data_IF_804726315828
#
_entry.id   IF_804726315828
#
_cell.length_a   1.000
_cell.length_b   1.000
_cell.length_c   1.000
_cell.angle_alpha   90.00
_cell.angle_beta   90.00
_cell.angle_gamma   90.00
#
_symmetry.space_group_name_H-M   'P 1'
#
loop_
_entity.id
_entity.type
_entity.pdbx_description
1 polymer ?
#
# COMPACT_ATOMS: atom_id res chain seq x y z
N UNK A 1 -38.24 5.16 27.53
CA UNK A 1 -37.84 4.28 26.55
C UNK A 1 -37.14 4.55 25.41
N UNK A 2 -35.90 5.00 26.04
CA UNK A 2 -34.65 5.27 25.09
C UNK A 2 -33.11 4.95 25.48
N UNK A 3 -33.15 3.94 25.71
CA UNK A 3 -31.65 3.00 25.61
C UNK A 3 -31.59 2.18 24.81
N UNK A 4 -32.47 1.61 23.73
CA UNK A 4 -32.80 0.95 22.80
C UNK A 4 -32.10 1.00 20.85
N UNK A 5 -31.87 2.33 21.20
CA UNK A 5 -31.08 2.90 20.33
C UNK A 5 -29.40 2.32 20.39
N UNK A 6 -29.32 0.80 19.84
CA UNK A 6 -28.01 0.33 19.89
C UNK A 6 -27.02 0.43 18.67
N UNK A 7 -25.68 0.96 19.59
CA UNK A 7 -24.62 1.37 18.78
C UNK A 7 -24.98 1.02 17.55
N UNK A 8 -24.62 2.11 16.26
CA UNK A 8 -24.92 2.32 15.06
C UNK A 8 -23.95 1.39 14.24
N UNK A 9 -24.90 0.87 13.99
CA UNK A 9 -24.42 -0.86 13.17
C UNK A 9 -23.00 -0.91 13.24
N UNK A 10 -22.13 -1.56 12.24
CA UNK A 10 -21.00 -0.83 11.65
C UNK A 10 -20.74 -1.16 10.39
N UNK A 11 -21.75 -1.68 9.97
CA UNK A 11 -22.40 -2.24 8.24
C UNK A 11 -21.88 -0.71 7.90
N UNK A 12 -22.45 0.29 7.80
CA UNK A 12 -22.05 1.51 6.89
C UNK A 12 -21.10 1.58 7.03
N UNK A 13 -20.21 1.99 8.25
CA UNK A 13 -18.65 2.14 8.22
C UNK A 13 -17.99 1.00 7.03
N UNK A 14 -18.28 -0.51 7.52
CA UNK A 14 -17.61 -1.30 6.26
C UNK A 14 -18.05 -0.65 5.19
N UNK A 15 -19.34 -0.88 4.70
CA UNK A 15 -19.35 -0.90 3.28
C UNK A 15 -18.64 0.42 2.39
N UNK A 16 -18.74 1.71 3.06
CA UNK A 16 -18.08 3.24 3.11
C UNK A 16 -16.66 2.83 2.84
N UNK A 17 -16.15 1.83 4.09
CA UNK A 17 -14.40 1.63 3.34
C UNK A 17 -14.23 0.92 2.65
N UNK A 18 -14.97 -0.07 2.31
CA UNK A 18 -15.23 -1.18 0.97
C UNK A 18 -15.17 -0.31 0.02
N UNK A 19 -15.90 0.84 -0.21
CA UNK A 19 -16.24 1.40 -1.35
C UNK A 19 -15.12 2.18 -1.37
N UNK A 20 -14.56 3.07 -0.73
CA UNK A 20 -13.36 3.86 -0.79
C UNK A 20 -12.28 2.47 -0.95
N UNK A 21 -12.03 2.06 -0.31
CA UNK A 21 -10.54 0.93 -1.04
C UNK A 21 -11.30 0.45 -2.80
N UNK A 22 -12.41 0.37 -2.76
CA UNK A 22 -12.66 0.36 -4.38
C UNK A 22 -12.29 1.15 -5.54
N UNK A 23 -12.66 2.46 -5.05
CA UNK A 23 -12.73 3.98 -6.16
C UNK A 23 -11.51 4.26 -5.90
N UNK A 24 -10.58 4.43 -4.98
CA UNK A 24 -8.82 4.03 -4.82
C UNK A 24 -8.12 3.25 -5.45
N UNK A 25 -8.41 1.84 -5.50
CA UNK A 25 -7.99 1.30 -6.38
C UNK A 25 -8.31 1.30 -8.13
N UNK A 26 -9.28 1.84 -8.69
CA UNK A 26 -9.78 2.39 -9.72
C UNK A 26 -9.17 3.73 -10.22
N UNK A 27 -8.60 4.25 -9.33
CA UNK A 27 -8.21 5.88 -8.98
C UNK A 27 -6.69 5.17 -9.35
N UNK A 28 -6.37 4.86 -8.90
CA UNK A 28 -4.32 4.24 -9.07
C UNK A 28 -4.33 4.08 -10.50
N UNK A 29 -5.25 2.81 -11.04
CA UNK A 29 -5.01 2.32 -12.08
C UNK A 29 -5.02 2.84 -13.12
N UNK A 30 -6.19 4.09 -13.14
CA UNK A 30 -6.56 5.44 -14.08
C UNK A 30 -5.50 6.12 -14.29
N UNK A 31 -4.95 6.88 -13.05
CA UNK A 31 -4.03 7.88 -12.77
C UNK A 31 -2.49 7.23 -13.42
N UNK A 32 -2.34 6.05 -13.52
CA UNK A 32 -1.26 5.44 -13.58
C UNK A 32 -1.08 5.02 -15.21
N UNK A 33 -2.45 5.30 -15.70
CA UNK A 33 -2.96 5.28 -17.63
C UNK A 33 -2.35 6.49 -17.92
N UNK A 34 -2.86 7.07 -17.23
CA UNK A 34 -3.81 8.90 -17.79
C UNK A 34 -1.77 9.43 -17.96
N UNK A 35 -0.77 8.80 -17.12
CA UNK A 35 0.33 9.58 -17.03
C UNK A 35 1.05 8.67 -17.74
N UNK A 36 0.77 7.54 -18.07
CA UNK A 36 1.49 6.95 -19.24
C UNK A 36 1.11 7.64 -20.86
N UNK A 37 -0.02 7.87 -21.05
CA UNK A 37 -0.60 8.72 -22.05
C UNK A 37 -0.70 10.33 -22.44
N UNK A 38 0.12 11.13 -21.33
CA UNK A 38 0.21 12.63 -21.05
C UNK A 38 1.98 12.31 -21.16
N UNK A 39 2.95 11.81 -21.06
CA UNK A 39 4.25 12.15 -21.21
C UNK A 39 4.77 11.35 -22.04
N UNK A 40 5.93 11.49 -22.94
CA UNK A 40 6.79 10.57 -24.13
C UNK A 40 7.05 9.58 -22.81
N UNK A 41 8.18 8.33 -23.32
CA UNK A 41 8.57 7.29 -22.56
C UNK A 41 9.46 7.58 -21.88
N UNK A 42 10.57 8.32 -22.49
CA UNK A 42 11.41 9.15 -22.15
C UNK A 42 11.77 9.79 -20.38
N UNK A 43 10.31 10.33 -20.70
CA UNK A 43 10.12 11.49 -18.95
C UNK A 43 9.46 10.33 -18.20
N UNK A 44 8.76 9.24 -18.66
CA UNK A 44 7.97 8.36 -17.62
C UNK A 44 8.75 7.96 -16.20
N UNK A 45 9.83 7.54 -16.57
CA UNK A 45 10.30 7.25 -15.60
C UNK A 45 11.04 8.29 -14.23
N UNK A 46 11.38 9.28 -14.87
CA UNK A 46 11.59 10.22 -13.84
C UNK A 46 10.16 10.90 -13.66
N UNK A 47 9.13 11.04 -14.08
CA UNK A 47 7.57 11.44 -13.72
C UNK A 47 7.50 10.86 -12.56
N UNK A 48 7.06 9.27 -13.28
CA UNK A 48 7.09 8.27 -11.69
C UNK A 48 7.87 8.33 -11.02
N UNK A 49 8.93 8.34 -10.59
CA UNK A 49 9.61 8.30 -9.57
C UNK A 49 9.91 9.95 -8.51
N UNK A 50 9.24 10.89 -9.13
CA UNK A 50 8.99 12.08 -8.44
C UNK A 50 7.64 12.06 -8.05
N UNK A 51 6.42 11.29 -8.69
CA UNK A 51 5.22 10.81 -8.08
C UNK A 51 5.40 9.97 -7.03
N UNK A 52 6.20 8.86 -6.75
CA UNK A 52 6.69 8.36 -6.29
C UNK A 52 7.02 9.13 -4.49
N UNK A 53 7.83 9.84 -4.77
CA UNK A 53 8.72 10.71 -3.45
C UNK A 53 7.48 11.29 -3.19
N UNK A 54 6.44 12.06 -4.01
CA UNK A 54 5.87 13.14 -3.78
C UNK A 54 4.57 12.19 -2.35
N UNK A 55 4.26 11.03 -2.97
CA UNK A 55 3.34 10.01 -2.38
C UNK A 55 4.14 9.12 -1.08
N UNK A 56 5.60 9.24 -1.10
CA UNK A 56 5.72 8.67 0.30
C UNK A 56 6.07 10.49 1.28
N UNK A 57 6.10 10.85 0.75
CA UNK A 57 6.21 12.02 1.46
C UNK A 57 4.52 12.74 2.30
N UNK A 58 3.93 12.57 1.33
CA UNK A 58 1.98 12.79 2.00
C UNK A 58 1.62 11.65 2.98
N UNK A 59 2.39 10.50 2.51
CA UNK A 59 2.10 9.39 3.44
C UNK A 59 2.70 9.77 4.34
N UNK A 60 3.65 9.90 4.96
CA UNK A 60 4.60 10.14 5.98
C UNK A 60 3.61 11.30 6.86
N UNK A 61 3.43 12.51 6.01
CA UNK A 61 2.94 13.85 6.66
C UNK A 61 1.63 13.59 7.41
N UNK A 62 0.87 12.60 6.41
CA UNK A 62 -0.84 12.41 6.52
C UNK A 62 -1.06 11.09 7.51
N UNK A 63 0.04 10.71 8.21
CA UNK A 63 -0.22 9.73 9.39
C UNK A 63 0.40 10.64 10.30
N UNK A 64 1.44 11.47 10.45
CA UNK A 64 1.43 12.17 11.44
C UNK A 64 0.57 13.23 11.84
N UNK A 65 -0.27 13.74 10.86
CA UNK A 65 -1.50 14.94 10.92
C UNK A 65 -2.53 13.93 11.73
N UNK A 66 -2.85 12.91 10.50
CA UNK A 66 -4.16 12.36 11.33
C UNK A 66 -4.01 11.79 12.62
N UNK A 67 -2.94 11.29 13.50
CA UNK A 67 -2.62 11.21 14.97
C UNK A 67 -3.12 12.45 15.23
N UNK A 68 -2.44 12.99 15.18
CA UNK A 68 -2.52 14.55 15.93
C UNK A 68 -4.13 15.30 15.92
N UNK A 69 -4.22 15.30 14.88
CA UNK A 69 -6.15 15.67 14.95
C UNK A 69 -6.88 15.42 15.45
N UNK A 70 -6.78 13.32 15.20
CA UNK A 70 -7.26 13.14 15.71
C UNK A 70 -7.45 13.04 17.24
N UNK A 71 -6.41 13.40 17.89
CA UNK A 71 -6.10 13.46 19.49
C UNK A 71 -7.01 14.60 19.80
N UNK A 72 -6.69 15.99 19.23
CA UNK A 72 -7.86 17.46 19.41
C UNK A 72 -8.81 17.49 19.09
N UNK A 73 -9.21 16.50 17.95
CA UNK A 73 -10.68 17.06 17.41
C UNK A 73 -10.72 15.89 16.24
N UNK A 74 -12.04 14.94 16.71
CA UNK A 74 -12.53 13.85 15.32
C UNK A 74 -12.96 14.77 14.55
N UNK A 75 -14.05 15.47 14.14
CA UNK A 75 -14.45 16.18 13.47
C UNK A 75 -13.68 16.83 12.36
N UNK A 76 -12.57 17.66 12.81
CA UNK A 76 -11.46 17.96 12.23
C UNK A 76 -10.61 17.71 10.85
N UNK A 77 -10.88 16.05 12.32
CA UNK A 77 -9.46 15.25 11.42
C UNK A 77 -10.55 14.70 9.37
N UNK A 78 -11.90 14.47 9.72
CA UNK A 78 -12.67 14.20 8.69
C UNK A 78 -13.27 15.26 7.88
N UNK A 79 -13.16 16.47 8.28
CA UNK A 79 -13.26 17.98 7.61
C UNK A 79 -12.65 17.86 6.37
N UNK A 80 -11.09 18.30 7.40
CA UNK A 80 -9.88 18.27 5.98
C UNK A 80 -9.69 16.99 5.46
N UNK A 81 -9.49 16.08 6.17
CA UNK A 81 -9.81 14.96 4.79
C UNK A 81 -10.58 15.01 3.39
N UNK A 82 -11.97 15.33 3.92
CA UNK A 82 -12.83 15.10 2.85
C UNK A 82 -12.82 16.24 2.22
N UNK A 83 -11.91 17.55 2.64
CA UNK A 83 -11.54 18.95 1.81
C UNK A 83 -10.44 18.73 0.70
N UNK A 84 -9.39 17.78 1.60
CA UNK A 84 -8.55 17.96 0.48
C UNK A 84 -8.94 16.96 -0.72
N UNK A 85 -10.02 15.44 -0.79
CA UNK A 85 -10.09 14.44 -1.68
C UNK A 85 -11.49 15.73 -2.24
N UNK A 86 -12.04 16.79 -2.12
CA UNK A 86 -12.77 17.61 -2.95
C UNK A 86 -11.92 18.48 -3.67
N UNK A 87 -11.26 19.17 -3.24
CA UNK A 87 -9.83 19.58 -4.19
C UNK A 87 -8.92 18.81 -4.89
N UNK A 88 -8.32 17.67 -4.69
CA UNK A 88 -8.34 16.69 -5.40
C UNK A 88 -9.08 16.39 -7.06
N UNK A 89 -10.42 15.95 -6.28
CA UNK A 89 -11.60 15.61 -7.40
C UNK A 89 -11.60 16.99 -8.42
N UNK A 90 -11.75 18.09 -7.70
CA UNK A 90 -11.09 19.49 -8.79
C UNK A 90 -10.35 19.80 -9.65
N UNK A 91 -9.41 19.18 -9.33
CA UNK A 91 -8.18 19.31 -9.93
C UNK A 91 -8.02 17.97 -10.97
N UNK A 92 -8.39 17.04 -10.52
CA UNK A 92 -8.57 16.13 -11.80
C UNK A 92 -9.71 16.13 -13.05
N UNK A 93 -10.75 17.28 -12.55
CA UNK A 93 -11.48 17.79 -13.74
C UNK A 93 -11.08 19.29 -14.86
N UNK A 94 -9.61 19.19 -14.56
CA UNK A 94 -8.65 20.35 -14.54
C UNK A 94 -7.37 19.50 -15.40
N UNK A 95 -6.88 18.51 -15.32
CA UNK A 95 -6.17 17.88 -16.29
C UNK A 95 -6.96 17.45 -17.68
N UNK A 96 -5.61 17.95 -18.59
CA UNK A 96 -6.39 17.29 -20.47
C UNK A 96 -6.31 16.00 -20.32
N UNK A 97 -7.70 15.81 -20.82
CA UNK A 97 -7.65 14.35 -20.94
C UNK A 97 -7.27 14.19 -22.71
N UNK A 98 -6.54 13.14 -22.89
CA UNK A 98 -5.87 12.54 -24.12
C UNK A 98 -7.04 12.44 -24.55
N UNK A 99 -7.37 11.97 -26.01
CA UNK A 99 -8.20 11.09 -27.00
C UNK A 99 -8.15 9.76 -26.49
N UNK A 100 -9.39 9.13 -26.50
CA UNK A 100 -9.90 7.84 -25.77
C UNK A 100 -9.24 7.08 -26.60
N UNK A 101 -8.36 6.06 -26.47
CA UNK A 101 -7.99 5.01 -27.82
C UNK A 101 -9.06 3.61 -27.08
N UNK A 102 -9.39 3.71 -28.85
CA UNK A 102 -11.06 2.80 -29.22
C UNK A 102 -10.42 1.55 -29.05
N UNK A 103 -9.51 0.92 -27.83
CA UNK A 103 -9.30 -0.35 -27.81
C UNK A 103 -10.10 -1.05 -27.16
N UNK A 104 -10.92 -2.21 -27.68
CA UNK A 104 -11.54 -2.84 -27.00
C UNK A 104 -11.25 -4.04 -25.86
N UNK A 105 -11.92 -3.88 -24.61
CA UNK A 105 -11.27 -4.79 -24.01
C UNK A 105 -11.82 -6.17 -24.13
N UNK A 106 -10.90 -7.05 -25.05
CA UNK A 106 -10.98 -8.24 -25.47
C UNK A 106 -10.39 -8.95 -23.92
N UNK A 107 -12.19 -9.55 -23.90
CA UNK A 107 -12.40 -10.05 -22.30
C UNK A 107 -11.34 -11.18 -21.78
N UNK A 108 -9.49 -10.55 -21.83
CA UNK A 108 -8.96 -11.88 -21.37
C UNK A 108 -7.89 -11.34 -19.92
N UNK A 109 -8.48 -10.55 -19.39
CA UNK A 109 -7.77 -9.87 -18.29
C UNK A 109 -7.13 -11.07 -17.51
N UNK A 110 -7.96 -12.15 -17.43
CA UNK A 110 -7.29 -13.34 -16.84
C UNK A 110 -6.02 -14.26 -16.96
N UNK A 111 -5.65 -13.56 -18.33
CA UNK A 111 -4.49 -14.69 -18.84
C UNK A 111 -3.19 -14.20 -18.47
N UNK A 112 -2.92 -12.73 -17.93
CA UNK A 112 -1.92 -12.27 -17.08
C UNK A 112 -1.53 -13.37 -15.68
N UNK A 113 -3.12 -13.22 -15.28
CA UNK A 113 -3.24 -14.18 -13.93
C UNK A 113 -2.46 -15.45 -14.45
N UNK A 114 -2.97 -16.06 -15.02
CA UNK A 114 -2.67 -16.98 -15.78
C UNK A 114 -1.37 -17.80 -16.08
N UNK A 115 -0.34 -17.16 -16.91
CA UNK A 115 0.64 -16.80 -17.24
C UNK A 115 1.34 -16.45 -15.80
N UNK A 116 1.31 -15.85 -14.90
CA UNK A 116 1.80 -15.44 -13.68
C UNK A 116 2.14 -16.46 -13.34
N UNK A 117 0.80 -17.15 -12.85
CA UNK A 117 0.79 -18.89 -12.15
C UNK A 117 1.23 -19.86 -12.82
N UNK A 118 1.39 -20.06 -14.18
CA UNK A 118 2.24 -20.99 -15.11
C UNK A 118 3.70 -20.84 -14.85
N UNK A 119 4.11 -20.03 -15.02
CA UNK A 119 5.91 -19.22 -15.15
C UNK A 119 6.30 -20.05 -13.56
N UNK A 120 7.84 -21.18 -13.60
CA UNK A 120 7.98 -21.65 -12.43
C UNK A 120 8.73 -20.83 -11.76
N UNK A 121 9.16 -19.48 -12.21
CA UNK A 121 10.18 -18.85 -11.50
C UNK A 121 9.26 -17.76 -10.78
N UNK A 122 8.11 -17.22 -11.56
CA UNK A 122 7.30 -15.85 -10.85
C UNK A 122 6.22 -16.98 -10.12
N UNK A 123 5.85 -17.76 -9.81
CA UNK A 123 5.07 -18.58 -8.80
C UNK A 123 5.44 -18.25 -7.31
N UNK A 124 6.76 -18.70 -6.93
CA UNK A 124 7.46 -18.77 -5.45
C UNK A 124 7.10 -17.01 -5.19
N UNK A 125 7.42 -16.25 -6.19
CA UNK A 125 7.09 -14.62 -5.55
C UNK A 125 6.01 -14.04 -5.47
N UNK A 126 5.14 -14.63 -6.21
CA UNK A 126 3.75 -14.06 -5.97
C UNK A 126 3.27 -14.77 -4.56
N UNK A 127 3.80 -16.33 -4.24
CA UNK A 127 3.35 -16.48 -3.07
C UNK A 127 3.51 -16.12 -2.16
N UNK A 128 5.17 -15.40 -2.24
CA UNK A 128 5.90 -14.50 -1.16
C UNK A 128 5.13 -13.26 -0.89
N UNK A 129 4.81 -12.41 -2.06
CA UNK A 129 3.73 -11.39 -2.30
C UNK A 129 2.52 -11.56 -1.49
N UNK A 130 1.67 -12.67 -2.05
CA UNK A 130 0.43 -12.72 -1.27
C UNK A 130 0.72 -12.83 0.37
N UNK A 131 1.57 -14.10 0.69
CA UNK A 131 2.02 -14.49 2.37
C UNK A 131 2.11 -12.82 3.12
N UNK A 132 3.23 -11.85 2.32
CA UNK A 132 3.65 -10.57 2.64
C UNK A 132 2.45 -9.67 3.10
N UNK A 133 1.76 -9.80 1.85
CA UNK A 133 0.29 -8.87 1.70
C UNK A 133 -0.65 -8.78 2.84
N UNK A 134 -0.85 -9.88 3.14
CA UNK A 134 -1.69 -10.89 4.24
C UNK A 134 -1.54 -10.26 5.20
N UNK A 135 -0.15 -10.79 5.86
CA UNK A 135 0.54 -10.34 7.12
C UNK A 135 0.45 -8.78 6.84
N UNK A 136 0.83 -8.46 6.17
CA UNK A 136 0.38 -6.65 6.57
C UNK A 136 -0.61 -6.30 6.49
N UNK A 137 -1.68 -6.46 6.16
CA UNK A 137 -2.98 -6.72 6.42
C UNK A 137 -3.59 -6.77 7.79
N UNK A 138 -3.07 -8.06 8.23
CA UNK A 138 -3.20 -8.24 9.35
C UNK A 138 -2.60 -7.62 10.55
N UNK A 139 -1.10 -7.35 10.00
CA UNK A 139 -0.90 -6.37 11.31
C UNK A 139 -1.71 -4.68 11.21
N UNK A 140 -1.44 -4.05 9.95
CA UNK A 140 -2.44 -2.69 10.18
C UNK A 140 -4.03 -3.07 10.87
N UNK A 141 -4.58 -4.26 11.14
CA UNK A 141 -5.95 -4.57 10.88
C UNK A 141 -5.19 -4.79 13.11
N UNK A 142 -4.47 -4.81 13.66
CA UNK A 142 -4.12 -5.18 14.58
C UNK A 142 -3.72 -4.29 15.56
N UNK A 143 -3.03 -3.59 14.64
CA UNK A 143 -1.92 -2.35 15.40
C UNK A 143 -2.86 -1.44 16.20
N UNK A 144 -4.22 -0.42 16.01
CA UNK A 144 -4.48 -0.05 16.40
C UNK A 144 -5.05 -0.94 18.13
N UNK A 145 -5.91 -2.10 17.64
CA UNK A 145 -6.28 -3.09 19.27
C UNK A 145 -4.77 -2.86 20.26
N UNK A 146 -3.44 -3.02 19.28
CA UNK A 146 -2.33 -3.39 20.38
C UNK A 146 -2.05 -2.46 21.11
N UNK A 147 -1.68 -0.40 20.48
CA UNK A 147 -1.35 0.26 20.78
C UNK A 147 -2.39 1.00 21.60
N UNK A 148 -3.82 0.56 21.16
CA UNK A 148 -5.07 1.81 22.19
C UNK A 148 -5.30 0.70 23.72
N UNK A 149 -5.40 -0.75 23.62
CA UNK A 149 -5.74 -1.85 24.34
C UNK A 149 -4.99 -2.63 25.16
N UNK A 150 -4.19 -3.03 24.36
CA UNK A 150 -3.24 -3.67 24.80
C UNK A 150 -1.91 -2.93 25.56
N UNK A 151 -1.64 -2.03 24.91
CA UNK A 151 -0.31 -1.29 25.48
C UNK A 151 -1.01 -0.12 26.61
N UNK A 152 -2.83 -0.10 26.11
CA UNK A 152 -2.91 1.61 27.01
C UNK A 152 -2.93 2.56 26.26
N UNK A 153 -1.90 3.03 24.97
CA UNK A 153 -0.95 4.04 24.86
C UNK A 153 -2.06 5.07 23.88
N UNK A 154 -1.66 6.34 24.28
CA UNK A 154 -2.41 7.36 23.50
C UNK A 154 -2.41 7.21 21.73
N UNK A 155 -3.23 8.11 21.32
CA UNK A 155 -3.89 7.92 19.93
C UNK A 155 -2.60 8.55 19.27
N UNK A 156 -2.01 9.17 19.29
CA UNK A 156 -0.95 10.00 18.16
C UNK A 156 0.24 8.73 18.67
N UNK A 157 0.53 7.98 19.19
CA UNK A 157 1.65 7.02 19.14
C UNK A 157 1.58 6.16 18.02
N UNK A 158 -0.45 6.36 17.18
CA UNK A 158 -0.48 5.33 16.37
C UNK A 158 0.12 6.30 14.70
N UNK A 159 -0.05 7.46 15.29
CA UNK A 159 -0.23 8.50 14.37
C UNK A 159 1.87 8.34 13.76
N UNK A 160 2.63 8.34 14.95
CA UNK A 160 3.56 8.18 15.57
C UNK A 160 4.70 6.81 14.42
N UNK A 161 3.79 5.51 14.39
CA UNK A 161 3.60 4.22 14.33
C UNK A 161 3.91 4.18 12.70
N UNK A 162 2.61 4.93 12.64
CA UNK A 162 2.79 4.96 10.95
C UNK A 162 3.58 5.83 10.26
N UNK A 163 4.22 6.85 10.69
CA UNK A 163 4.99 7.95 10.42
C UNK A 163 6.74 7.34 10.04
N UNK A 164 6.96 6.56 11.68
CA UNK A 164 8.31 5.64 11.55
C UNK A 164 7.83 4.53 10.14
N UNK A 165 7.10 3.77 10.13
CA UNK A 165 7.06 2.94 8.84
C UNK A 165 7.47 3.69 7.76
N UNK A 166 6.41 4.22 7.35
CA UNK A 166 6.35 5.07 6.27
C UNK A 166 7.86 5.94 6.19
N UNK A 167 8.87 6.08 7.18
CA UNK A 167 10.20 6.61 7.32
C UNK A 167 11.16 5.46 6.93
N UNK A 168 10.48 4.33 7.23
CA UNK A 168 11.27 3.07 7.02
C UNK A 168 11.50 2.30 5.40
N UNK A 169 10.17 2.73 5.48
CA UNK A 169 9.28 2.52 3.69
C UNK A 169 10.42 3.33 2.69
N UNK A 170 10.38 4.62 3.21
CA UNK A 170 11.28 5.42 2.41
C UNK A 170 12.80 5.41 2.42
N UNK A 171 13.06 4.88 3.47
CA UNK A 171 14.95 4.51 3.59
C UNK A 171 15.44 3.39 2.66
N UNK A 172 14.12 2.12 3.16
CA UNK A 172 14.02 0.90 2.10
C UNK A 172 14.10 1.47 0.78
N UNK A 173 13.14 1.97 0.14
CA UNK A 173 13.17 2.23 -0.76
C UNK A 173 14.71 3.02 -2.12
N UNK A 174 15.42 4.09 -1.06
CA UNK A 174 16.14 4.78 -1.26
C UNK A 174 17.42 3.79 -1.31
N UNK A 175 17.47 3.12 -0.25
CA UNK A 175 19.04 2.19 -0.16
C UNK A 175 18.72 0.79 -1.18
N UNK A 176 17.63 0.53 -1.69
CA UNK A 176 17.38 -0.19 -3.03
C UNK A 176 18.30 -0.64 -3.53
N UNK A 177 19.00 0.19 -4.85
CA UNK A 177 20.61 0.32 -5.64
C UNK A 177 21.46 -0.35 -4.59
N UNK A 178 22.07 0.42 -3.55
CA UNK A 178 22.72 0.26 -2.75
C UNK A 178 22.73 -0.98 -2.26
N UNK A 179 21.56 -1.79 -1.84
CA UNK A 179 21.49 -3.06 -1.14
C UNK A 179 21.55 -4.19 -2.75
N UNK A 180 20.79 -4.23 -3.60
CA UNK A 180 20.83 -4.99 -4.60
C UNK A 180 21.95 -5.14 -5.64
N UNK A 181 22.77 -3.88 -5.49
CA UNK A 181 24.78 -4.13 -5.88
C UNK A 181 25.20 -4.72 -5.43
N UNK A 182 24.91 -4.79 -3.95
CA UNK A 182 26.14 -5.58 -2.86
C UNK A 182 25.69 -6.93 -2.91
N UNK A 183 23.97 -7.46 -2.83
CA UNK A 183 23.72 -8.81 -2.42
C UNK A 183 22.67 -9.66 -3.76
N UNK A 184 23.03 -8.89 -4.80
CA UNK A 184 21.97 -9.53 -5.62
C UNK A 184 20.27 -9.41 -5.69
N UNK A 185 19.74 -9.79 -6.64
CA UNK A 185 18.21 -10.06 -6.39
C UNK A 185 17.91 -10.92 -5.31
N UNK A 186 18.43 -12.16 -5.44
CA UNK A 186 18.19 -13.28 -4.31
C UNK A 186 18.48 -12.41 -2.91
N UNK A 187 19.70 -12.32 -3.15
CA UNK A 187 19.81 -11.60 -1.60
C UNK A 187 19.10 -10.84 -1.02
N UNK A 188 18.76 -9.63 -1.66
CA UNK A 188 17.66 -8.24 -1.48
C UNK A 188 16.57 -9.03 -1.12
N UNK A 189 16.05 -10.08 -1.95
CA UNK A 189 14.34 -10.35 -1.41
C UNK A 189 14.93 -11.38 -0.14
N UNK A 190 15.70 -11.95 0.38
CA UNK A 190 15.63 -12.72 1.60
C UNK A 190 15.91 -11.48 2.85
N UNK A 191 17.00 -10.62 2.42
CA UNK A 191 17.07 -9.28 3.27
C UNK A 191 15.57 -9.00 3.98
N UNK A 192 14.41 -9.06 2.79
CA UNK A 192 13.53 -7.66 2.43
C UNK A 192 12.62 -8.50 3.38
N UNK A 193 12.59 -9.97 3.20
CA UNK A 193 11.62 -11.08 3.80
C UNK A 193 12.11 -10.57 4.98
N UNK A 194 13.11 -11.10 5.34
CA UNK A 194 13.83 -11.10 6.81
C UNK A 194 13.51 -9.30 7.99
N UNK A 195 13.42 -8.77 7.31
CA UNK A 195 13.39 -7.11 7.74
C UNK A 195 11.84 -7.02 8.45
N UNK A 196 10.98 -7.55 7.24
CA UNK A 196 9.00 -7.47 7.18
C UNK A 196 8.89 -8.50 7.95
N UNK A 197 9.48 -9.72 8.83
CA UNK A 197 9.33 -10.83 9.33
C UNK A 197 9.74 -10.45 10.66
N UNK A 198 10.77 -9.98 10.38
CA UNK A 198 11.35 -9.68 11.92
C UNK A 198 10.52 -8.26 12.66
N UNK A 199 9.84 -7.30 11.74
CA UNK A 199 8.65 -6.36 12.52
C UNK A 199 7.54 -7.03 12.67
N UNK A 200 7.25 -8.22 12.07
CA UNK A 200 5.79 -8.81 12.32
C UNK A 200 5.73 -9.56 13.58
N UNK A 201 6.85 -10.28 13.31
CA UNK A 201 6.64 -11.47 14.61
C UNK A 201 7.37 -10.76 15.66
N UNK A 202 8.31 -9.39 15.93
CA UNK A 202 8.61 -8.76 17.28
C UNK A 202 7.23 -7.81 17.30
N UNK A 203 6.09 -7.46 16.78
CA UNK A 203 5.05 -6.89 16.90
C UNK A 203 4.16 -7.69 17.86
N UNK A 204 4.07 -9.24 17.95
CA UNK A 204 3.33 -10.35 18.57
C UNK A 204 3.69 -10.46 19.97
N UNK A 205 4.77 -9.77 20.06
CA UNK A 205 5.57 -9.71 21.53
C UNK A 205 5.04 -8.65 22.92
N UNK A 206 4.20 -8.11 21.94
CA UNK A 206 3.95 -6.99 23.01
C UNK A 206 4.97 -5.48 23.21
N UNK A 207 5.57 -5.66 22.34
CA UNK A 207 6.97 -4.73 22.86
C UNK A 207 6.44 -3.31 23.83
N UNK A 208 7.39 -2.69 24.26
CA UNK A 208 6.79 -1.26 24.57
C UNK A 208 6.69 -0.25 23.07
N UNK A 209 6.38 0.61 23.44
CA UNK A 209 5.94 1.46 21.67
C UNK A 209 7.17 1.81 21.47
N UNK A 210 8.23 2.37 22.15
CA UNK A 210 9.64 2.68 21.39
C UNK A 210 9.88 1.57 20.68
N UNK A 211 10.31 0.55 21.46
CA UNK A 211 11.01 -0.65 20.48
C UNK A 211 9.82 -1.20 19.51
N UNK A 212 8.05 -1.04 19.52
CA UNK A 212 7.43 -1.51 18.36
C UNK A 212 7.25 -0.18 17.30
N UNK A 213 8.13 0.69 17.49
CA UNK A 213 8.72 1.94 16.54
C UNK A 213 9.70 1.19 15.82
N UNK A 214 10.52 0.64 16.20
CA UNK A 214 11.98 0.09 15.55
C UNK A 214 11.54 -0.67 14.30
N UNK A 215 10.36 -1.89 15.25
CA UNK A 215 9.36 -2.86 14.39
C UNK A 215 8.78 -2.37 13.02
N UNK A 216 7.71 -1.18 13.40
CA UNK A 216 7.32 -0.71 12.34
C UNK A 216 8.09 0.01 11.25
N UNK A 217 9.35 0.25 11.71
CA UNK A 217 10.39 1.05 10.39
C UNK A 217 10.90 0.00 10.04
N UNK A 218 11.29 -1.24 10.53
CA UNK A 218 11.81 -2.71 10.22
C UNK A 218 10.69 -3.31 8.49
N UNK A 219 9.55 -3.28 9.30
CA UNK A 219 8.43 -3.38 8.49
C UNK A 219 8.34 -2.88 7.23
N UNK A 220 8.16 -1.45 7.44
CA UNK A 220 8.25 -1.18 6.48
C UNK A 220 9.14 -0.49 5.36
N UNK A 221 10.77 -0.81 5.87
CA UNK A 221 11.91 -0.75 5.08
C UNK A 221 12.28 -2.42 3.74
N UNK A 222 11.37 -3.33 4.63
CA UNK A 222 11.49 -4.62 4.41
C UNK A 222 10.56 -4.55 3.37
N UNK A 223 9.10 -4.22 3.24
CA UNK A 223 7.64 -3.84 2.56
C UNK A 223 8.27 -3.07 1.48
N UNK A 224 9.22 -2.12 1.34
CA UNK A 224 9.62 -1.43 0.27
C UNK A 224 10.93 -1.68 -0.72
N UNK A 225 11.83 -2.67 0.12
CA UNK A 225 12.63 -3.18 -0.23
C UNK A 225 12.27 -4.50 -1.42
N UNK A 226 11.20 -5.31 -0.80
CA UNK A 226 10.89 -6.54 -1.57
C UNK A 226 10.15 -6.36 -2.16
N UNK A 227 8.88 -5.04 -2.45
CA UNK A 227 7.99 -4.35 -3.49
C UNK A 227 8.78 -3.96 -4.84
N UNK A 228 9.94 -3.21 -4.60
CA UNK A 228 11.00 -2.48 -5.46
C UNK A 228 11.67 -3.80 -6.41
N UNK A 229 12.46 -5.12 -5.79
CA UNK A 229 12.77 -5.65 -6.31
C UNK A 229 12.07 -7.10 -7.23
N UNK A 230 11.05 -7.11 -6.23
CA UNK A 230 9.86 -8.13 -7.11
C UNK A 230 9.20 -7.43 -7.67
N UNK A 231 8.74 -6.26 -7.94
CA UNK A 231 8.35 -5.45 -9.19
C UNK A 231 9.34 -5.20 -9.88
N UNK A 232 10.47 -5.03 -10.08
CA UNK A 232 11.32 -5.06 -10.55
C UNK A 232 11.54 -6.74 -11.67
N UNK A 233 11.85 -7.83 -11.22
CA UNK A 233 11.83 -9.01 -11.54
C UNK A 233 10.33 -9.56 -12.52
N UNK A 234 9.31 -8.97 -11.98
CA UNK A 234 8.25 -9.35 -12.25
C UNK A 234 7.82 -8.65 -13.67
N UNK A 235 8.20 -7.72 -13.92
CA UNK A 235 8.43 -6.39 -15.23
C UNK A 235 9.37 -7.12 -15.81
N UNK A 236 10.36 -7.48 -15.73
CA UNK A 236 11.45 -7.90 -16.74
C UNK A 236 11.44 -9.12 -17.23
N UNK A 237 10.64 -10.05 -16.33
CA UNK A 237 10.25 -11.55 -16.97
C UNK A 237 8.95 -11.46 -17.86
N UNK A 238 7.98 -10.80 -17.95
CA UNK A 238 6.98 -10.11 -18.40
C UNK A 238 7.14 -9.82 -19.99
N UNK A 239 6.73 -10.40 -20.96
CA UNK A 239 6.20 -9.84 -22.54
C UNK A 239 5.89 -8.78 -22.30
N UNK A 240 7.07 -7.71 -22.99
CA UNK A 240 6.24 -6.26 -23.41
C UNK A 240 4.48 -6.29 -23.84
N UNK A 241 4.19 -7.55 -23.95
CA UNK A 241 2.67 -6.96 -24.59
C UNK A 241 1.89 -7.63 -23.42
N UNK A 242 1.83 -7.79 -22.69
CA UNK A 242 1.66 -8.85 -21.18
C UNK A 242 1.61 -7.62 -20.03
N UNK A 243 2.90 -6.92 -19.95
CA UNK A 243 3.42 -6.49 -18.68
C UNK A 243 2.18 -5.74 -18.28
N UNK A 244 1.00 -5.17 -18.35
CA UNK A 244 -0.07 -4.76 -17.99
C UNK A 244 -1.03 -5.06 -17.81
N UNK A 245 -1.06 -6.55 -18.36
CA UNK A 245 -2.15 -7.50 -17.66
C UNK A 245 -1.29 -8.20 -16.28
N UNK A 246 -0.17 -8.16 -16.58
CA UNK A 246 0.44 -8.97 -15.30
C UNK A 246 0.75 -8.00 -14.34
N UNK A 247 0.49 -6.86 -14.15
CA UNK A 247 0.58 -5.98 -13.51
C UNK A 247 -0.70 -5.50 -13.18
N UNK A 248 -2.12 -5.67 -13.66
CA UNK A 248 -3.43 -5.54 -13.54
C UNK A 248 -4.10 -6.58 -12.53
N UNK A 249 -3.55 -7.87 -13.27
CA UNK A 249 -3.87 -9.23 -12.45
C UNK A 249 -3.26 -9.08 -11.37
N UNK A 250 -1.92 -8.86 -10.47
CA UNK A 250 -1.13 -8.72 -9.68
C UNK A 250 -1.93 -7.89 -8.67
N UNK A 251 -2.16 -6.96 -8.86
CA UNK A 251 -2.85 -5.64 -8.37
C UNK A 251 -4.40 -6.18 -8.28
N UNK A 252 -5.29 -7.19 -8.76
CA UNK A 252 -6.03 -8.06 -8.77
C UNK A 252 -6.42 -8.69 -7.31
N UNK A 253 -4.81 -9.40 -7.29
CA UNK A 253 -4.78 -10.68 -6.59
C UNK A 253 -4.20 -9.97 -5.40
N UNK A 254 -3.51 -8.84 -5.43
CA UNK A 254 -2.83 -8.51 -3.98
C UNK A 254 -4.41 -7.20 -2.97
N UNK A 255 -5.23 -7.31 -3.87
CA UNK A 255 -6.10 -6.67 -3.57
C UNK A 255 -7.26 -7.31 -2.86
N UNK A 256 -7.69 -8.95 -3.54
CA UNK A 256 -8.84 -9.58 -3.29
C UNK A 256 -8.02 -10.21 -2.04
N UNK A 257 -7.19 -9.83 -1.29
CA UNK A 257 -6.11 -10.82 -0.63
C UNK A 257 -6.05 -9.46 1.11
N UNK A 258 -5.84 -8.47 0.59
CA UNK A 258 -5.91 -7.51 1.42
C UNK A 258 -6.66 -7.33 2.52
N UNK A 259 -8.24 -7.78 1.95
CA UNK A 259 -9.40 -7.58 3.17
C UNK A 259 -9.20 -9.35 4.06
N UNK A 260 -8.46 -10.02 3.35
CA UNK A 260 -8.63 -11.02 4.22
C UNK A 260 -7.82 -11.05 5.26
N UNK A 261 -7.01 -10.03 5.23
CA UNK A 261 -5.72 -10.16 6.61
C UNK A 261 -6.66 -9.95 7.92
N UNK A 262 -7.35 -8.56 8.00
CA UNK A 262 -8.08 -8.06 8.65
C UNK A 262 -9.14 -8.73 9.64
N UNK A 263 -9.91 -9.88 8.32
CA UNK A 263 -11.02 -10.88 9.12
C UNK A 263 -10.17 -11.67 9.55
N UNK A 264 -9.09 -12.15 9.65
CA UNK A 264 -8.16 -13.70 10.70
C UNK A 264 -7.67 -13.33 11.58
N UNK A 265 -7.92 -11.46 11.70
CA UNK A 265 -7.35 -11.21 13.44
C UNK A 265 -8.19 -10.95 14.18
#
# INVERSE_FOLDING_TARGET
>A
LLPLLGAPSPLPLYLLGFLFAFLEALRMVAAGALLADLLPKEALARARGQLGAFYAAADALSDLAAGLLFTRSRPWTVGLGSGLLFLAAGLYRALPLPPRSSVRPEGRSLLGLRFLWESPSLRPLLLQEALLGLAYAFFAGLLPFVVLRSLGEVSWILGLLGAVQSLGGALGGLLVGAVLGRLGEGGTLRLALGLAGLGLLGTALLPPWPLLAGLTFLLGAGGALFGAVAGAVRLSQAPPELRGRVAGGFLFLSGALAPLGPLLG
#
